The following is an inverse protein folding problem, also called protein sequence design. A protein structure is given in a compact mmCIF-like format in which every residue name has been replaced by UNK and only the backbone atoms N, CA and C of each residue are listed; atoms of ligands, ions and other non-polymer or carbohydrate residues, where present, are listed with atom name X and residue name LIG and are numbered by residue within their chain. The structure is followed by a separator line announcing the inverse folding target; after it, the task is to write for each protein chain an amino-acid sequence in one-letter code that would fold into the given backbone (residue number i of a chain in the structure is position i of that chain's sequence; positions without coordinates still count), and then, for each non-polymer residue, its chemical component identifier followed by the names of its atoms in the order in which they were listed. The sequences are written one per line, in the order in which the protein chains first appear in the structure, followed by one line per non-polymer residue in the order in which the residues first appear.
data_IF_815254699704
#
_entry.id   IF_815254699704
#
_cell.length_a   1.000
_cell.length_b   1.000
_cell.length_c   1.000
_cell.angle_alpha   90.00
_cell.angle_beta   90.00
_cell.angle_gamma   90.00
#
_symmetry.space_group_name_H-M   'P 1'
#
loop_
_entity.id
_entity.type
_entity.pdbx_description
1 polymer ?
#
# COMPACT_ATOMS: atom_id res chain seq x y z
N UNK A 1 -2.32 4.62 30.26
CA UNK A 1 -1.88 4.96 29.01
C UNK A 1 -2.83 5.29 28.31
N UNK A 2 -2.34 6.20 27.53
CA UNK A 2 -3.41 7.45 26.56
C UNK A 2 -3.72 6.41 25.41
N UNK A 3 -5.23 6.11 25.48
CA UNK A 3 -5.62 5.73 24.03
C UNK A 3 -6.01 6.28 22.97
N UNK A 4 -4.98 6.43 22.15
CA UNK A 4 -5.36 7.31 21.12
C UNK A 4 -7.16 7.19 19.74
N UNK A 5 -8.24 8.10 19.65
CA UNK A 5 -8.84 7.22 18.50
C UNK A 5 -8.05 7.49 17.21
N UNK A 6 -9.08 6.46 16.28
CA UNK A 6 -8.91 5.67 15.26
C UNK A 6 -8.01 7.03 14.55
N UNK A 7 -8.74 8.11 14.17
CA UNK A 7 -8.94 9.45 13.46
C UNK A 7 -7.78 10.02 14.05
N UNK A 8 -6.62 10.01 15.24
CA UNK A 8 -6.01 10.30 16.19
C UNK A 8 -4.46 9.82 15.67
N UNK A 9 -5.12 8.55 15.75
CA UNK A 9 -3.55 7.70 15.22
C UNK A 9 -3.43 7.76 13.75
N UNK A 10 -4.72 7.87 12.65
CA UNK A 10 -4.37 8.18 11.15
C UNK A 10 -3.57 9.48 11.33
N UNK A 11 -4.02 10.83 12.12
CA UNK A 11 -3.30 11.83 11.50
C UNK A 11 -1.95 11.77 12.17
N UNK A 12 -1.20 10.78 13.37
CA UNK A 12 -0.27 10.94 13.41
C UNK A 12 0.84 9.85 12.35
N UNK A 13 0.60 8.75 11.88
CA UNK A 13 0.56 8.27 11.00
C UNK A 13 1.42 8.72 9.97
N UNK A 14 0.51 9.95 9.45
CA UNK A 14 0.42 10.68 8.31
C UNK A 14 1.99 11.39 8.46
N UNK A 15 1.55 11.89 9.38
CA UNK A 15 3.20 13.33 9.50
C UNK A 15 3.95 12.18 10.05
N UNK A 16 4.49 11.26 10.84
CA UNK A 16 5.62 10.22 10.79
C UNK A 16 6.07 9.97 9.31
N UNK A 17 5.08 9.64 8.82
CA UNK A 17 5.62 9.14 7.32
C UNK A 17 5.84 9.93 6.45
N UNK A 18 5.18 11.31 6.35
CA UNK A 18 6.36 12.89 5.62
C UNK A 18 7.61 13.27 6.49
N UNK A 19 7.37 13.29 7.51
CA UNK A 19 9.27 12.97 8.04
C UNK A 19 9.89 12.02 7.41
N UNK A 20 9.42 11.05 7.51
CA UNK A 20 10.56 10.33 7.54
C UNK A 20 10.93 9.76 5.93
N UNK A 21 9.93 9.83 5.11
CA UNK A 21 9.83 9.71 3.37
C UNK A 21 9.62 11.16 2.98
N UNK A 22 9.26 12.18 3.45
CA UNK A 22 9.51 13.62 2.52
C UNK A 22 8.61 14.15 1.66
N UNK A 23 9.06 14.67 1.14
CA UNK A 23 8.10 15.03 -0.55
C UNK A 23 8.18 14.23 -1.45
N UNK A 24 7.62 14.12 -2.55
CA UNK A 24 7.40 12.73 -3.32
C UNK A 24 8.80 12.90 -4.35
N UNK A 25 9.07 11.76 -4.14
CA UNK A 25 10.24 11.45 -5.15
C UNK A 25 9.39 11.16 -6.73
N UNK A 26 9.62 11.72 -8.00
CA UNK A 26 8.70 11.88 -8.85
C UNK A 26 9.50 11.00 -9.76
N UNK A 27 10.68 10.34 -9.82
CA UNK A 27 11.60 9.47 -10.45
C UNK A 27 10.98 8.17 -9.88
N UNK A 28 10.78 7.88 -8.63
CA UNK A 28 10.67 6.59 -8.16
C UNK A 28 9.15 6.41 -8.25
N UNK A 29 8.71 7.12 -8.01
CA UNK A 29 7.01 7.37 -8.36
C UNK A 29 6.63 6.99 -9.61
N UNK A 30 7.46 6.83 -10.55
CA UNK A 30 7.35 7.03 -12.30
C UNK A 30 7.84 5.59 -12.46
N UNK A 31 8.77 4.65 -12.10
CA UNK A 31 9.06 3.80 -11.69
C UNK A 31 8.49 2.30 -10.67
N UNK A 32 7.80 3.07 -10.56
CA UNK A 32 6.76 2.25 -9.52
C UNK A 32 5.28 2.49 -10.32
N UNK A 33 5.08 3.37 -10.94
CA UNK A 33 4.26 3.16 -12.00
C UNK A 33 4.09 2.16 -13.34
N UNK A 34 5.27 2.00 -13.45
CA UNK A 34 5.37 0.90 -14.53
C UNK A 34 5.62 -0.42 -14.21
N UNK A 35 6.74 -0.56 -12.72
CA UNK A 35 6.00 -1.60 -11.92
C UNK A 35 4.88 -2.08 -11.91
N UNK A 36 4.26 -1.39 -11.70
CA UNK A 36 2.62 -1.40 -11.33
C UNK A 36 1.74 -1.88 -12.37
N UNK A 37 2.01 -1.27 -13.11
CA UNK A 37 1.43 -1.85 -14.63
C UNK A 37 1.70 -2.77 -15.23
N UNK A 38 2.78 -4.04 -14.92
CA UNK A 38 2.70 -5.18 -15.48
C UNK A 38 2.40 -6.07 -14.59
N UNK A 39 2.23 -5.48 -13.20
CA UNK A 39 2.71 -6.67 -11.83
C UNK A 39 0.94 -6.20 -11.16
N UNK A 40 0.24 -5.35 -10.93
CA UNK A 40 -0.48 -4.82 -10.31
C UNK A 40 -1.70 -4.43 -10.54
N UNK A 41 -1.85 -3.60 -11.46
CA UNK A 41 -3.05 -2.87 -12.05
C UNK A 41 -3.82 -4.23 -12.65
N UNK A 42 -3.75 -5.16 -13.26
CA UNK A 42 -4.38 -6.49 -13.73
C UNK A 42 -5.54 -6.77 -12.52
N UNK A 43 -5.32 -6.61 -11.35
CA UNK A 43 -5.93 -6.69 -10.39
C UNK A 43 -6.21 -6.01 -9.35
N UNK A 44 -5.82 -4.51 -8.97
CA UNK A 44 -6.08 -3.30 -8.30
C UNK A 44 -6.19 -2.21 -9.01
N UNK A 45 -7.04 -1.70 -8.89
CA UNK A 45 -7.44 -0.31 -9.96
C UNK A 45 -7.28 0.65 -8.70
N UNK A 46 -6.73 1.93 -9.34
CA UNK A 46 -6.12 3.34 -8.89
C UNK A 46 -7.29 3.92 -8.17
N UNK A 47 -8.35 3.98 -8.36
CA UNK A 47 -9.76 4.29 -7.42
C UNK A 47 -9.64 3.04 -6.30
N UNK A 48 -10.86 3.55 -5.81
CA UNK A 48 -11.31 3.23 -4.21
C UNK A 48 -12.41 1.77 -4.80
N UNK A 49 -12.61 1.74 -6.04
CA UNK A 49 -13.26 0.50 -7.09
C UNK A 49 -12.29 -0.60 -6.51
N UNK A 50 -13.19 -1.71 -6.18
CA UNK A 50 -12.93 -3.23 -6.06
C UNK A 50 -12.71 -3.82 -7.26
N UNK A 51 -11.54 -4.49 -7.94
CA UNK A 51 -11.31 -5.53 -9.16
C UNK A 51 -11.56 -6.93 -8.66
N UNK A 52 -10.18 -7.56 -8.34
CA UNK A 52 -9.93 -8.43 -8.17
C UNK A 52 -9.58 -8.54 -7.13
N UNK A 53 -8.55 -7.69 -6.54
CA UNK A 53 -7.84 -6.77 -4.94
C UNK A 53 -8.55 -5.46 -4.79
N UNK A 54 -8.43 -5.13 -3.84
CA UNK A 54 -9.14 -3.83 -3.48
C UNK A 54 -8.39 -2.58 -3.97
N UNK A 55 -9.01 -1.66 -4.84
CA UNK A 55 -8.62 -0.57 -5.08
C UNK A 55 -7.68 0.30 -4.10
N UNK A 56 -6.55 0.70 -5.20
CA UNK A 56 -5.33 1.56 -4.01
C UNK A 56 -6.04 2.78 -3.73
N UNK A 57 -7.07 3.54 -4.19
CA UNK A 57 -6.88 5.18 -3.60
C UNK A 57 -7.63 5.09 -2.08
N UNK A 58 -6.14 6.09 -1.32
CA UNK A 58 -6.53 5.89 -0.22
C UNK A 58 -5.49 5.00 0.51
N UNK A 59 -4.74 4.02 0.05
CA UNK A 59 -3.78 2.92 0.58
C UNK A 59 -2.82 3.34 1.48
N UNK A 60 -2.38 4.32 1.04
CA UNK A 60 -1.13 5.11 2.00
C UNK A 60 -1.79 5.63 2.96
N UNK A 61 -2.99 6.31 3.20
CA UNK A 61 -3.59 6.55 4.23
C UNK A 61 -3.86 5.74 5.31
N UNK A 62 -4.50 4.34 4.95
CA UNK A 62 -4.71 3.05 5.51
C UNK A 62 -4.00 2.36 6.14
N UNK A 63 -2.42 2.27 5.69
CA UNK A 63 -1.44 1.50 5.94
C UNK A 63 -0.41 2.21 5.87
N UNK A 64 0.76 2.24 6.88
CA UNK A 64 2.14 2.41 6.59
C UNK A 64 2.99 2.32 4.88
N UNK A 65 3.77 2.64 4.86
CA UNK A 65 4.55 2.34 3.86
C UNK A 65 4.82 0.99 4.07
N UNK A 66 6.03 1.02 5.39
CA UNK A 66 6.26 -0.32 5.77
C UNK A 66 5.59 -1.59 5.36
N UNK A 67 4.27 -1.47 6.11
CA UNK A 67 3.44 -2.10 6.34
C UNK A 67 3.00 -2.71 4.97
N UNK A 68 3.07 -1.90 3.61
CA UNK A 68 2.69 -2.48 2.78
C UNK A 68 4.06 -2.90 2.02
N UNK A 69 5.16 -1.92 1.94
CA UNK A 69 6.14 -2.97 1.27
C UNK A 69 6.25 -4.37 1.98
N UNK A 70 6.25 -4.53 3.70
CA UNK A 70 6.14 -5.97 3.75
C UNK A 70 4.86 -7.20 3.03
N UNK A 71 3.70 -6.49 2.79
CA UNK A 71 3.09 -7.13 2.23
C UNK A 71 2.97 -7.46 1.07
N UNK A 72 3.49 -6.57 -0.04
CA UNK A 72 3.77 -6.73 -1.44
C UNK A 72 4.69 -7.64 -1.62
N UNK A 73 5.93 -7.57 -0.82
CA UNK A 73 6.97 -8.28 -1.07
C UNK A 73 7.25 -9.91 -0.70
N UNK A 74 6.25 -9.74 0.15
CA UNK A 74 6.22 -11.28 0.54
C UNK A 74 4.21 -11.52 1.65
N UNK A 75 3.32 -11.76 0.44
CA UNK A 75 1.92 -11.90 0.93
C UNK A 75 1.32 -12.66 2.02
N UNK A 76 2.12 -14.37 1.68
CA UNK A 76 1.54 -15.32 2.22
C UNK A 76 1.53 -15.06 3.44
N UNK A 77 2.72 -14.52 4.48
CA UNK A 77 2.73 -14.80 6.22
C UNK A 77 1.52 -13.59 6.79
N UNK A 78 1.54 -12.72 5.54
CA UNK A 78 0.30 -11.57 6.22
C UNK A 78 -0.86 -11.99 6.00
N UNK A 79 -1.53 -12.42 4.64
CA UNK A 79 -2.46 -13.18 4.41
C UNK A 79 -3.09 -14.50 5.45
N UNK A 80 -1.48 -15.22 5.92
CA UNK A 80 -2.04 -15.92 6.86
C UNK A 80 -2.48 -15.74 8.68
N UNK A 81 -1.71 -14.68 8.82
CA UNK A 81 -1.63 -13.69 10.12
C UNK A 81 -2.30 -12.51 10.47
N UNK A 82 -2.25 -11.46 9.09
CA UNK A 82 -2.74 -10.11 9.79
C UNK A 82 -4.36 -10.19 9.75
N UNK A 83 -5.06 -9.76 10.55
CA UNK A 83 -6.64 -9.47 10.83
C UNK A 83 -6.87 -8.66 9.25
N UNK A 84 -6.51 -7.43 9.44
CA UNK A 84 -6.82 -6.72 8.20
C UNK A 84 -6.83 -7.31 6.84
N UNK A 85 -5.76 -8.05 6.62
CA UNK A 85 -5.23 -8.86 5.21
C UNK A 85 -6.47 -9.99 5.45
N UNK A 86 -6.66 -10.84 6.15
CA UNK A 86 -7.86 -11.63 5.78
C UNK A 86 -9.36 -11.21 5.97
N UNK A 87 -9.41 -10.13 6.12
CA UNK A 87 -10.66 -9.47 6.25
C UNK A 87 -10.61 -9.22 4.66
N UNK A 88 -9.50 -8.82 3.75
CA UNK A 88 -10.01 -8.09 2.48
C UNK A 88 -9.51 -9.45 1.88
N UNK A 89 -9.24 -10.56 2.68
CA UNK A 89 -9.59 -12.17 1.87
C UNK A 89 -11.05 -12.18 1.66
N UNK A 90 -11.69 -12.45 2.95
CA UNK A 90 -13.18 -12.55 2.52
C UNK A 90 -13.88 -11.81 1.95
N UNK A 91 -13.55 -10.51 1.30
CA UNK A 91 -14.30 -9.45 0.11
C UNK A 91 -13.72 -10.03 -0.55
N UNK A 92 -12.39 -10.34 -1.20
CA UNK A 92 -12.11 -10.44 -2.44
C UNK A 92 -11.85 -11.86 -2.98
N UNK A 93 -12.11 -12.93 -2.18
CA UNK A 93 -12.18 -14.04 -2.19
C UNK A 93 -10.47 -14.54 -3.21
N UNK A 94 -10.15 -14.09 -3.28
CA UNK A 94 -8.54 -14.16 -4.02
C UNK A 94 -7.54 -14.09 -3.19
N UNK A 95 -6.63 -14.70 -2.96
CA UNK A 95 -5.12 -14.55 -2.14
C UNK A 95 -4.28 -13.99 -3.53
N UNK A 96 -3.73 -12.72 -2.71
CA UNK A 96 -2.75 -12.25 -3.91
C UNK A 96 -1.54 -13.24 -4.01
N UNK A 97 -0.90 -13.31 -5.11
CA UNK A 97 0.06 -14.28 -5.24
C UNK A 97 1.82 -13.06 -5.43
N UNK A 98 2.42 -14.00 -4.86
CA UNK A 98 3.88 -13.31 -4.91
C UNK A 98 4.70 -12.89 -6.16
N UNK A 99 4.50 -11.61 -6.20
CA UNK A 99 4.91 -10.86 -7.62
C UNK A 99 6.57 -11.01 -7.77
N UNK A 100 7.32 -11.40 -6.88
CA UNK A 100 9.06 -11.40 -6.74
C UNK A 100 9.47 -10.09 -6.45
N UNK A 101 8.77 -9.26 -6.04
CA UNK A 101 9.45 -8.29 -5.98
C UNK A 101 10.26 -7.99 -4.78
N UNK A 102 11.38 -6.80 -5.25
CA UNK A 102 12.40 -6.75 -4.45
C UNK A 102 12.15 -5.27 -3.16
N UNK A 103 13.08 -5.39 -2.47
CA UNK A 103 12.76 -4.45 -1.76
C UNK A 103 12.69 -2.72 -2.00
N UNK A 104 13.36 -2.63 -3.59
CA UNK A 104 13.65 -1.14 -3.88
C UNK A 104 12.45 -1.55 -5.05
N UNK A 105 12.14 -2.24 -5.75
CA UNK A 105 10.64 -2.34 -6.64
C UNK A 105 9.23 -2.11 -5.66
N UNK A 106 9.50 -2.58 -4.29
CA UNK A 106 8.19 -2.41 -3.34
C UNK A 106 8.64 -0.57 -3.17
N UNK A 107 9.47 0.22 -2.47
CA UNK A 107 9.89 1.19 -2.18
C UNK A 107 9.00 2.00 -3.39
N UNK A 108 9.61 2.03 -4.42
CA UNK A 108 8.93 2.23 -6.07
C UNK A 108 7.86 2.30 -6.36
N UNK A 109 7.18 1.40 -6.02
CA UNK A 109 5.47 1.22 -5.88
C UNK A 109 4.67 2.42 -4.81
N UNK A 110 5.10 2.45 -3.61
CA UNK A 110 4.74 2.97 -2.61
C UNK A 110 4.74 4.30 -2.96
N UNK A 111 6.13 4.81 -3.39
CA UNK A 111 6.15 6.15 -4.05
C UNK A 111 5.13 6.66 -4.55
N UNK A 112 4.69 5.68 -6.03
CA UNK A 112 3.41 5.83 -6.77
C UNK A 112 2.22 5.98 -5.90
N UNK A 113 2.00 5.10 -5.13
CA UNK A 113 0.67 5.06 -3.99
C UNK A 113 0.67 6.36 -3.60
N UNK A 114 1.82 6.76 -3.46
CA UNK A 114 1.84 8.32 -2.55
C UNK A 114 1.48 9.18 -2.89
N UNK A 115 1.73 9.07 -4.51
CA UNK A 115 1.48 10.03 -5.53
C UNK A 115 0.02 10.07 -6.09
N UNK A 116 -0.87 8.88 -6.37
CA UNK A 116 -2.18 8.75 -6.11
C UNK A 116 -2.82 9.18 -5.67
N UNK A 117 -2.40 9.54 -4.01
CA UNK A 117 -3.18 9.76 -2.55
C UNK A 117 -2.80 11.02 -2.68
N UNK A 118 -2.06 11.98 -3.75
CA UNK A 118 -2.03 13.60 -3.60
C UNK A 118 -0.94 13.89 -3.02
N UNK A 119 0.43 13.44 -2.63
CA UNK A 119 1.49 13.52 -2.05
C UNK A 119 1.89 14.49 -3.16
N UNK A 120 2.87 15.29 -2.69
CA UNK A 120 3.72 16.40 -3.26
C UNK A 120 5.44 16.28 -3.02
#
# INVERSE_FOLDING_TARGET
MVQWQKKEKKYLAQNVILLLFGALDGAMAKKGEEISGTKCNSCHKMTDEKLVGPGWKGVTERHTPYWIMNFITNPDPMIDKDPEVQSQLEICLVRMPNQGLTDVDARDIVEFMRKNDGVK
#
